data_IF_134945572232
#
_entry.id   IF_134945572232
#
_cell.length_a   1.000
_cell.length_b   1.000
_cell.length_c   1.000
_cell.angle_alpha   90.00
_cell.angle_beta   90.00
_cell.angle_gamma   90.00
#
_symmetry.space_group_name_H-M   'P 1'
#
loop_
_entity.id
_entity.type
_entity.pdbx_description
1 polymer ?
#
# COMPACT_ATOMS: atom_id res chain seq x y z
N UNK A 1 -6.75 -21.08 5.54
CA UNK A 1 -6.32 -19.87 4.59
C UNK A 1 -8.52 -20.07 4.42
N UNK A 2 -9.48 -19.21 4.45
CA UNK A 2 -10.29 -19.28 3.70
C UNK A 2 -10.48 -19.43 2.26
N UNK A 3 -10.72 -19.84 1.48
CA UNK A 3 -11.14 -19.72 -0.05
C UNK A 3 -12.39 -18.78 -0.46
N UNK A 4 -12.20 -17.46 -0.06
CA UNK A 4 -13.18 -16.94 -0.51
C UNK A 4 -13.78 -17.49 -1.64
N UNK A 5 -15.55 -18.12 -2.05
CA UNK A 5 -16.16 -18.30 -2.73
C UNK A 5 -16.40 -17.21 -3.54
N UNK A 6 -16.80 -17.02 -5.18
CA UNK A 6 -17.72 -16.14 -5.21
C UNK A 6 -19.38 -16.41 -4.74
N UNK A 7 -20.00 -16.06 -4.45
CA UNK A 7 -21.46 -16.28 -4.29
C UNK A 7 -22.16 -15.47 -5.41
N UNK A 8 -23.50 -16.11 -5.51
CA UNK A 8 -24.04 -15.64 -6.58
C UNK A 8 -25.25 -14.75 -6.05
N UNK A 9 -25.87 -13.88 -7.43
CA UNK A 9 -26.79 -13.19 -6.75
C UNK A 9 -28.14 -13.88 -6.12
N UNK A 10 -29.17 -13.31 -5.77
CA UNK A 10 -30.56 -13.97 -5.72
C UNK A 10 -31.07 -14.17 -7.32
N UNK A 11 -31.76 -14.96 -7.29
CA UNK A 11 -32.74 -15.38 -8.60
C UNK A 11 -33.22 -14.10 -9.08
N UNK A 12 -33.14 -13.43 -10.10
CA UNK A 12 -33.68 -12.22 -10.58
C UNK A 12 -33.08 -10.87 -10.28
N UNK A 13 -32.10 -11.00 -9.64
CA UNK A 13 -31.50 -9.57 -9.17
C UNK A 13 -31.17 -8.78 -10.44
N UNK A 14 -31.23 -7.55 -10.20
CA UNK A 14 -30.67 -6.54 -11.76
C UNK A 14 -30.05 -5.48 -10.25
N UNK A 15 -29.03 -4.96 -11.31
CA UNK A 15 -27.98 -3.86 -10.00
C UNK A 15 -28.54 -2.65 -10.62
N UNK A 16 -28.96 -1.44 -9.88
CA UNK A 16 -29.25 -0.34 -10.07
C UNK A 16 -27.98 0.43 -10.69
N UNK A 17 -28.37 0.96 -11.49
CA UNK A 17 -27.16 1.49 -12.29
C UNK A 17 -27.34 2.74 -12.06
N UNK A 18 -28.39 3.30 -11.62
CA UNK A 18 -29.02 4.98 -11.60
C UNK A 18 -28.47 4.95 -10.11
N UNK A 19 -27.90 4.25 -9.40
CA UNK A 19 -27.61 4.45 -8.02
C UNK A 19 -25.83 4.37 -7.55
N UNK A 20 -25.66 3.53 -8.49
CA UNK A 20 -23.74 3.22 -8.47
C UNK A 20 -24.22 2.24 -7.48
N UNK A 21 -25.19 1.29 -7.49
CA UNK A 21 -25.22 -0.17 -6.40
C UNK A 21 -24.96 -1.40 -7.63
N UNK A 22 -24.34 -2.52 -7.16
CA UNK A 22 -24.13 -3.80 -8.03
C UNK A 22 -23.70 -4.77 -6.70
N UNK A 23 -24.03 -5.82 -7.26
CA UNK A 23 -23.63 -7.23 -6.60
C UNK A 23 -22.62 -7.40 -6.31
N UNK A 24 -21.81 -7.53 -5.39
CA UNK A 24 -20.69 -7.75 -4.48
C UNK A 24 -20.57 -9.49 -4.46
N UNK A 25 -19.63 -9.76 -5.80
CA UNK A 25 -19.83 -11.79 -5.22
C UNK A 25 -19.03 -11.92 -4.08
N UNK A 26 -18.21 -11.31 -3.72
CA UNK A 26 -17.23 -11.64 -2.16
C UNK A 26 -17.94 -10.85 -0.96
N UNK A 27 -18.88 -9.89 -0.76
CA UNK A 27 -19.88 -9.28 -0.01
C UNK A 27 -20.77 -10.31 0.47
N UNK A 28 -21.29 -11.12 -0.92
CA UNK A 28 -22.95 -11.64 -0.87
C UNK A 28 -23.65 -10.47 -0.41
N UNK A 29 -23.78 -9.32 -1.15
CA UNK A 29 -25.29 -8.53 -0.56
C UNK A 29 -24.67 -7.37 -1.80
N UNK A 30 -25.79 -6.51 -2.44
CA UNK A 30 -25.83 -5.62 -2.71
C UNK A 30 -24.72 -5.03 -2.03
N UNK A 31 -23.79 -3.70 -3.11
CA UNK A 31 -23.15 -2.62 -2.28
C UNK A 31 -22.99 -1.67 -2.91
N UNK A 32 -22.62 -0.26 -2.08
CA UNK A 32 -22.24 1.00 -3.21
C UNK A 32 -20.74 0.53 -3.44
N UNK A 33 -20.94 1.21 -4.81
CA UNK A 33 -19.63 1.29 -5.13
C UNK A 33 -19.37 2.61 -5.28
N UNK A 34 -17.56 2.99 -5.39
CA UNK A 34 -16.92 3.58 -4.67
C UNK A 34 -16.30 4.27 -5.41
N UNK A 35 -15.74 5.21 -6.58
CA UNK A 35 -15.02 5.51 -7.62
C UNK A 35 -13.51 5.94 -6.69
N UNK A 36 -12.40 5.05 -7.22
CA UNK A 36 -11.35 4.82 -7.13
C UNK A 36 -10.23 6.05 -8.25
N UNK A 37 -10.07 7.43 -7.91
CA UNK A 37 -9.33 8.36 -8.83
C UNK A 37 -7.90 7.91 -8.98
N UNK A 38 -7.32 7.28 -8.16
CA UNK A 38 -5.79 6.48 -8.28
C UNK A 38 -5.99 5.70 -9.86
N UNK A 39 -6.83 5.20 -9.83
CA UNK A 39 -7.03 4.16 -10.40
C UNK A 39 -8.05 3.53 -11.97
N UNK A 40 -8.50 5.18 -11.81
CA UNK A 40 -9.81 5.17 -12.80
C UNK A 40 -10.84 4.29 -12.33
N UNK A 41 -11.30 3.23 -11.43
CA UNK A 41 -12.50 2.54 -11.89
C UNK A 41 -13.44 2.41 -10.41
N UNK A 42 -14.22 1.61 -10.81
CA UNK A 42 -15.41 1.61 -9.60
C UNK A 42 -14.54 0.56 -8.38
N UNK A 43 -14.89 0.90 -6.92
CA UNK A 43 -14.56 -0.38 -6.07
C UNK A 43 -15.55 -0.69 -5.16
N UNK A 44 -16.25 -2.04 -4.81
CA UNK A 44 -16.95 -2.12 -3.87
C UNK A 44 -16.27 -1.74 -2.44
N UNK A 45 -17.71 -0.98 -1.81
CA UNK A 45 -16.78 0.20 -0.47
C UNK A 45 -16.50 -0.95 0.54
N UNK A 46 -17.58 -2.25 0.61
CA UNK A 46 -17.03 -3.03 1.72
C UNK A 46 -15.44 -3.62 1.39
N UNK A 47 -15.54 -4.96 0.47
CA UNK A 47 -14.29 -5.60 0.37
C UNK A 47 -13.03 -5.15 -0.76
N UNK A 48 -13.59 -4.12 -1.47
CA UNK A 48 -11.82 -3.09 -2.47
C UNK A 48 -12.34 -4.03 -3.58
N UNK A 49 -13.21 -4.96 -4.27
CA UNK A 49 -12.96 -5.38 -5.50
C UNK A 49 -13.35 -4.38 -6.41
N UNK A 50 -13.22 -4.47 -7.50
CA UNK A 50 -13.04 -3.78 -8.68
C UNK A 50 -14.50 -4.29 -9.33
N UNK A 51 -15.15 -3.61 -10.10
CA UNK A 51 -16.50 -3.41 -11.08
C UNK A 51 -15.42 -3.95 -12.70
N UNK A 52 -14.51 -4.46 -12.92
CA UNK A 52 -13.62 -5.15 -13.59
C UNK A 52 -13.24 -6.65 -12.86
N UNK A 53 -13.51 -7.48 -12.04
CA UNK A 53 -13.69 -8.69 -11.39
C UNK A 53 -14.49 -9.26 -12.61
N UNK A 54 -14.30 -10.89 -12.69
CA UNK A 54 -14.77 -11.63 -13.30
C UNK A 54 -16.20 -11.83 -13.19
N UNK A 55 -16.17 -11.73 -11.63
CA UNK A 55 -17.71 -12.93 -11.20
C UNK A 55 -18.11 -11.34 -11.00
N UNK A 56 -18.10 -9.88 -10.43
CA UNK A 56 -18.58 -8.59 -10.42
C UNK A 56 -19.28 -8.65 -11.78
N UNK A 57 -18.39 -8.94 -13.15
CA UNK A 57 -18.70 -8.47 -14.26
C UNK A 57 -19.78 -9.67 -14.94
N UNK A 58 -19.70 -10.34 -14.39
CA UNK A 58 -20.98 -11.47 -14.79
C UNK A 58 -22.08 -11.52 -13.74
N UNK A 59 -22.22 -11.53 -12.36
CA UNK A 59 -23.10 -11.17 -11.89
C UNK A 59 -24.37 -9.77 -11.97
N UNK A 60 -23.25 -8.83 -12.49
CA UNK A 60 -23.97 -7.68 -12.87
C UNK A 60 -24.43 -7.63 -14.39
N UNK A 61 -23.88 -8.30 -15.40
CA UNK A 61 -23.93 -8.21 -16.75
C UNK A 61 -23.11 -7.14 -17.27
N UNK A 62 -22.15 -6.84 -16.96
CA UNK A 62 -21.19 -5.78 -17.52
C UNK A 62 -19.79 -6.60 -18.18
N UNK A 63 -20.69 -7.20 -19.29
CA UNK A 63 -19.24 -8.37 -20.28
C UNK A 63 -18.88 -7.12 -21.23
N UNK A 64 -19.62 -6.53 -21.58
CA UNK A 64 -18.91 -6.07 -23.13
C UNK A 64 -18.30 -4.46 -22.31
N UNK A 65 -17.25 -4.36 -22.96
CA UNK A 65 -16.83 -2.48 -22.92
C UNK A 65 -17.15 -1.61 -23.75
N UNK A 66 -17.79 -2.34 -25.00
CA UNK A 66 -18.28 -1.25 -25.74
C UNK A 66 -19.49 -1.07 -25.00
N UNK A 67 -20.32 -1.93 -24.06
CA UNK A 67 -21.83 -1.70 -23.29
C UNK A 67 -21.49 -0.28 -22.75
N UNK A 68 -22.64 0.26 -23.11
CA UNK A 68 -23.67 1.45 -22.68
C UNK A 68 -23.19 1.63 -20.63
N UNK A 69 -23.86 0.16 -20.25
CA UNK A 69 -24.21 -0.51 -18.97
C UNK A 69 -22.57 0.01 -18.10
N UNK A 70 -21.62 -0.61 -18.46
CA UNK A 70 -20.36 -0.34 -17.39
C UNK A 70 -20.20 1.04 -17.30
N UNK A 71 -20.07 1.69 -18.53
CA UNK A 71 -19.82 2.90 -18.73
C UNK A 71 -21.08 3.84 -17.63
N UNK A 72 -22.03 3.45 -17.77
CA UNK A 72 -23.10 4.19 -17.32
C UNK A 72 -23.16 4.08 -15.72
N UNK A 73 -22.96 2.68 -15.15
CA UNK A 73 -22.58 1.95 -14.11
C UNK A 73 -21.51 3.22 -13.75
N UNK A 74 -20.24 3.55 -13.73
CA UNK A 74 -19.10 3.60 -13.58
C UNK A 74 -19.86 5.38 -13.77
N UNK A 75 -20.48 5.84 -14.64
CA UNK A 75 -20.95 7.27 -14.44
C UNK A 75 -21.62 7.79 -13.31
N UNK A 76 -22.42 6.85 -12.72
CA UNK A 76 -23.46 6.86 -12.24
C UNK A 76 -22.68 6.76 -10.63
N UNK A 77 -21.82 6.21 -10.19
CA UNK A 77 -20.61 5.82 -9.44
C UNK A 77 -19.91 7.35 -9.30
N UNK A 78 -18.68 8.11 -10.10
CA UNK A 78 -18.55 9.13 -10.43
C UNK A 78 -19.57 10.11 -9.71
N UNK A 79 -21.44 10.41 -10.08
CA UNK A 79 -22.05 11.36 -10.01
C UNK A 79 -22.34 11.43 -8.79
N UNK A 80 -22.72 9.99 -8.10
CA UNK A 80 -23.02 10.01 -6.73
C UNK A 80 -21.75 10.22 -5.60
N UNK A 81 -20.66 10.90 -6.38
CA UNK A 81 -19.81 11.79 -5.27
C UNK A 81 -18.80 10.13 -4.43
N UNK A 82 -19.39 9.27 -3.95
CA UNK A 82 -18.59 8.32 -3.40
C UNK A 82 -17.42 8.19 -4.18
N UNK A 83 -15.78 8.49 -3.01
CA UNK A 83 -14.98 8.42 -3.13
C UNK A 83 -14.19 7.01 -2.23
N UNK A 84 -13.33 6.16 -3.09
CA UNK A 84 -12.69 5.10 -2.24
C UNK A 84 -11.36 5.82 -2.08
N UNK A 85 -11.38 5.39 -0.45
CA UNK A 85 -10.50 6.35 0.43
C UNK A 85 -9.90 4.73 0.82
N UNK A 86 -9.57 3.59 0.67
CA UNK A 86 -8.90 2.94 1.60
C UNK A 86 -7.11 2.84 1.18
N UNK A 87 -6.75 3.12 2.35
CA UNK A 87 -5.24 3.31 1.32
C UNK A 87 -4.44 1.80 0.76
N UNK A 88 -3.71 2.05 0.04
CA UNK A 88 -3.10 0.64 -1.07
C UNK A 88 -2.10 -0.02 0.40
N UNK A 89 -2.50 -1.33 0.10
CA UNK A 89 -1.08 -2.44 1.43
C UNK A 89 0.22 -1.50 1.37
N UNK A 90 0.89 -0.73 0.20
CA UNK A 90 1.97 -0.25 -0.55
C UNK A 90 2.14 1.21 0.48
N UNK A 91 0.79 2.05 0.74
CA UNK A 91 0.79 2.95 1.77
C UNK A 91 0.63 2.91 3.46
N UNK A 92 0.25 1.49 3.95
CA UNK A 92 0.37 1.33 5.08
C UNK A 92 1.49 1.39 5.49
N UNK A 93 2.32 0.63 4.90
CA UNK A 93 3.80 0.01 5.25
C UNK A 93 4.67 1.26 5.34
N UNK A 94 4.43 2.07 4.72
CA UNK A 94 4.99 3.79 4.35
C UNK A 94 5.04 4.77 5.77
N UNK A 95 3.91 4.49 6.63
CA UNK A 95 3.62 5.13 7.74
C UNK A 95 4.23 4.07 8.98
N UNK A 96 4.31 2.54 9.08
CA UNK A 96 5.31 2.36 9.49
C UNK A 96 6.78 2.04 9.84
N UNK A 97 7.11 2.62 8.41
CA UNK A 97 8.82 3.57 8.04
C UNK A 97 9.01 4.93 9.15
N UNK A 98 7.79 5.91 9.34
CA UNK A 98 7.59 6.75 9.61
C UNK A 98 7.59 6.60 11.33
N UNK A 99 7.22 5.88 11.96
CA UNK A 99 7.19 5.31 13.43
C UNK A 99 8.40 4.42 13.65
N UNK A 100 9.28 4.04 13.07
CA UNK A 100 10.35 3.28 13.58
C UNK A 100 11.49 4.29 14.07
N UNK A 101 11.48 4.91 14.94
CA UNK A 101 12.44 5.78 15.92
C UNK A 101 13.13 4.59 16.91
N UNK A 102 14.45 4.40 16.52
CA UNK A 102 14.54 3.94 17.57
C UNK A 102 16.17 4.25 18.25
N UNK A 103 16.75 4.27 19.36
CA UNK A 103 17.61 4.44 20.33
C UNK A 103 19.11 4.41 19.79
N UNK A 104 19.56 5.33 19.77
CA UNK A 104 20.71 5.59 19.25
C UNK A 104 21.73 4.76 20.45
N UNK A 105 22.85 3.70 20.33
CA UNK A 105 23.84 2.59 21.31
C UNK A 105 24.62 3.86 21.79
N UNK A 106 24.97 4.88 21.33
CA UNK A 106 26.25 6.12 22.06
C UNK A 106 25.62 7.39 22.83
N UNK A 107 23.81 7.42 22.72
CA UNK A 107 23.58 8.62 23.26
C UNK A 107 22.06 8.67 23.78
N UNK A 108 21.23 7.02 23.47
CA UNK A 108 20.47 7.03 23.22
C UNK A 108 18.98 7.82 23.13
N UNK A 109 19.35 9.16 21.94
CA UNK A 109 18.47 9.85 21.56
C UNK A 109 17.68 9.17 20.16
N UNK A 110 16.57 8.81 20.36
CA UNK A 110 15.54 8.14 19.20
C UNK A 110 15.71 9.13 17.39
N UNK A 111 16.44 8.39 16.58
CA UNK A 111 16.38 8.85 15.65
C UNK A 111 16.09 7.57 14.19
N UNK A 112 15.56 8.56 12.66
CA UNK A 112 15.03 6.87 11.95
C UNK A 112 15.79 6.61 11.36
N UNK A 113 16.22 5.57 11.58
CA UNK A 113 17.31 4.57 11.07
C UNK A 113 16.59 4.44 9.36
N UNK A 114 17.96 4.43 8.33
CA UNK A 114 17.54 4.57 7.01
C UNK A 114 17.49 2.91 6.67
N UNK A 115 18.34 1.64 7.68
CA UNK A 115 18.15 0.51 7.90
C UNK A 115 18.21 0.02 9.23
N UNK A 116 17.69 -1.52 9.19
CA UNK A 116 17.83 -1.68 10.43
C UNK A 116 19.00 -2.15 11.07
N UNK A 117 20.06 -2.34 10.26
CA UNK A 117 21.60 -2.16 10.90
C UNK A 117 22.19 -0.85 11.21
N UNK A 118 21.42 0.14 11.10
CA UNK A 118 22.02 1.34 11.64
C UNK A 118 21.72 1.49 13.20
N UNK A 119 23.46 1.53 13.80
CA UNK A 119 22.98 1.43 15.18
C UNK A 119 23.03 3.12 15.88
N UNK A 120 23.59 4.03 15.30
CA UNK A 120 24.04 5.55 15.89
C UNK A 120 22.80 6.35 15.23
N UNK A 121 22.97 7.41 15.58
CA UNK A 121 22.31 8.53 15.16
C UNK A 121 23.45 9.04 14.14
N UNK A 122 22.79 10.49 13.10
CA UNK A 122 23.54 10.90 12.39
C UNK A 122 25.07 11.51 12.88
N UNK A 123 24.74 12.42 14.08
CA UNK A 123 25.91 12.96 14.40
C UNK A 123 26.57 11.77 15.29
N UNK A 124 26.27 10.69 16.06
CA UNK A 124 27.38 9.94 16.18
C UNK A 124 27.89 8.98 15.58
N UNK A 125 27.11 8.56 14.62
CA UNK A 125 27.84 7.71 13.38
C UNK A 125 29.04 8.45 12.61
N UNK A 126 28.85 10.07 12.76
CA UNK A 126 29.93 10.81 11.88
C UNK A 126 31.12 10.82 12.98
N UNK A 127 30.79 11.06 14.42
CA UNK A 127 32.37 11.03 15.81
C UNK A 127 33.02 9.57 15.38
N UNK A 128 31.99 8.29 14.87
CA UNK A 128 32.47 7.31 14.92
C UNK A 128 33.57 6.78 13.72
N UNK A 129 32.98 7.25 12.61
CA UNK A 129 33.78 7.49 11.56
C UNK A 129 35.08 8.42 11.13
N UNK A 130 34.87 9.27 11.36
CA UNK A 130 36.19 9.88 12.18
C UNK A 130 37.33 9.35 12.82
N UNK A 131 37.06 8.93 14.20
CA UNK A 131 37.55 7.90 15.12
C UNK A 131 38.57 6.56 14.71
N UNK A 132 37.64 6.16 13.41
CA UNK A 132 38.27 4.96 12.83
C UNK A 132 39.05 5.67 11.51
N UNK A 133 38.88 6.19 11.01
CA UNK A 133 39.73 6.64 9.89
C UNK A 133 41.10 7.24 10.61
N UNK A 134 41.09 8.11 12.00
CA UNK A 134 42.52 8.32 12.80
C UNK A 134 42.91 6.91 13.43
N UNK A 135 42.09 5.84 13.82
CA UNK A 135 42.81 4.78 14.04
C UNK A 135 43.40 4.28 13.29
N UNK A 136 43.19 3.77 12.19
CA UNK A 136 43.25 3.08 10.63
C UNK A 136 45.09 4.41 10.22
N UNK A 137 44.91 5.09 10.21
CA UNK A 137 46.00 5.85 9.85
C UNK A 137 47.19 5.90 10.91
N UNK A 138 46.12 5.54 12.22
CA UNK A 138 47.74 5.38 13.06
C UNK A 138 48.14 4.07 13.47
N UNK A 139 47.45 2.98 13.18
CA UNK A 139 47.75 1.28 12.68
C UNK A 139 49.00 1.78 11.22
N UNK A 140 48.20 2.36 10.35
CA UNK A 140 49.32 1.92 9.17
C UNK A 140 50.20 2.88 8.86
N UNK A 141 50.70 3.96 10.13
CA UNK A 141 52.09 4.36 10.06
C UNK A 141 52.75 3.67 11.13
N UNK A 142 51.97 2.86 12.29
CA UNK A 142 52.44 1.90 13.01
C UNK A 142 53.25 0.64 12.45
N UNK A 143 52.49 0.13 11.64
CA UNK A 143 53.18 -0.87 10.29
C UNK A 143 54.53 -0.22 9.63
N UNK A 144 54.12 0.72 8.89
CA UNK A 144 55.30 1.42 8.30
C UNK A 144 56.53 1.42 8.87
N UNK A 145 56.01 1.89 10.26
CA UNK A 145 57.49 2.22 11.52
C UNK A 145 58.13 0.76 11.63
N UNK A 146 57.19 -0.76 11.70
CA UNK A 146 57.79 -1.77 12.11
C UNK A 146 58.29 -2.16 10.81
N UNK A 147 57.39 -2.14 9.34
CA UNK A 147 58.60 -2.64 8.07
C UNK A 147 59.55 -1.54 7.60
N UNK A 148 59.94 -1.30 8.09
CA UNK A 148 61.04 -0.05 7.98
C UNK A 148 62.49 -0.35 9.01
N UNK A 149 61.91 -1.12 9.29
CA UNK A 149 63.55 -1.33 10.58
C UNK A 149 63.93 -2.91 10.47
#
# INVERSE_FOLDING_TARGET
MAETQAIAPPEGYSPDLKRGLAWCPYCGRETPFAYDFRLNYARCSGCGISERDFYVRQFNSFWDQADRRIGAFVHAVKRSGRKYKKPFFWEEQNQEMETNKKPCNRCGELFTPASNHHLHCPKCAAKAKREAARNRKRRQRERQKVAGC
#
